data_IF_132096875195
#
_entry.id   IF_132096875195
#
_cell.length_a   1.000
_cell.length_b   1.000
_cell.length_c   1.000
_cell.angle_alpha   90.00
_cell.angle_beta   90.00
_cell.angle_gamma   90.00
#
_symmetry.space_group_name_H-M   'P 1'
#
loop_
_entity.id
_entity.type
_entity.pdbx_description
1 polymer ?
#
# COMPACT_ATOMS: atom_id res chain seq x y z
N UNK A 1 7.32 22.87 2.83
CA UNK A 1 7.00 22.69 1.51
C UNK A 1 7.25 21.68 0.63
N UNK A 2 8.65 21.95 0.17
CA UNK A 2 9.49 21.08 -0.52
C UNK A 2 9.00 19.40 -0.59
N UNK A 3 9.47 19.10 0.45
CA UNK A 3 9.33 17.78 0.10
C UNK A 3 7.23 17.10 -0.08
N UNK A 4 6.56 17.94 0.32
CA UNK A 4 5.32 17.59 -0.30
C UNK A 4 5.42 17.85 -1.49
N UNK A 5 5.68 18.49 -1.66
CA UNK A 5 5.88 19.31 -3.60
C UNK A 5 6.45 17.94 -4.24
N UNK A 6 7.48 17.33 -3.84
CA UNK A 6 8.46 16.52 -3.80
C UNK A 6 7.75 15.10 -3.86
N UNK A 7 6.92 15.14 -3.58
CA UNK A 7 5.83 13.62 -2.79
C UNK A 7 4.74 13.64 -3.69
N UNK A 8 4.13 15.02 -3.85
CA UNK A 8 3.15 14.95 -4.94
C UNK A 8 3.59 14.87 -6.57
N UNK A 9 4.84 15.14 -6.63
CA UNK A 9 5.32 14.81 -8.00
C UNK A 9 5.52 13.52 -8.52
N UNK A 10 6.19 12.86 -7.25
CA UNK A 10 6.16 11.29 -7.11
C UNK A 10 4.99 10.70 -7.49
N UNK A 11 4.24 11.16 -6.85
CA UNK A 11 2.80 10.24 -6.64
C UNK A 11 2.28 10.29 -8.27
N UNK A 12 2.56 11.30 -8.91
CA UNK A 12 2.09 11.87 -10.34
C UNK A 12 2.18 11.21 -11.32
N UNK A 13 3.62 10.30 -11.25
CA UNK A 13 4.60 9.46 -11.97
C UNK A 13 4.13 7.67 -11.82
N UNK A 14 4.23 7.48 -13.07
CA UNK A 14 4.57 6.54 -13.25
C UNK A 14 4.62 5.27 -12.53
N UNK A 15 6.31 5.08 -11.63
CA UNK A 15 6.95 4.80 -10.79
C UNK A 15 6.07 4.56 -9.59
N UNK A 16 5.71 5.91 -9.45
CA UNK A 16 4.99 6.45 -7.84
C UNK A 16 4.20 5.58 -7.57
N UNK A 17 2.97 5.96 -8.78
CA UNK A 17 2.13 5.71 -8.68
C UNK A 17 1.82 3.66 -8.44
N UNK A 18 2.45 3.32 -9.36
CA UNK A 18 2.86 1.70 -8.60
C UNK A 18 3.14 1.10 -7.68
N UNK A 19 4.30 2.00 -7.11
CA UNK A 19 4.96 2.23 -5.59
C UNK A 19 3.36 2.22 -4.72
N UNK A 20 2.58 3.24 -4.84
CA UNK A 20 1.59 3.34 -4.51
C UNK A 20 0.41 2.71 -4.06
N UNK A 21 0.22 1.95 -5.54
CA UNK A 21 -0.57 0.82 -5.38
C UNK A 21 -0.30 -0.61 -4.66
N UNK A 22 0.75 -0.55 -4.47
CA UNK A 22 1.62 -1.77 -4.48
C UNK A 22 1.27 -1.46 -2.59
N UNK A 23 1.38 -0.47 -2.12
CA UNK A 23 1.73 -0.07 -0.70
C UNK A 23 0.43 -0.58 -0.20
N UNK A 24 -0.87 0.27 -0.69
CA UNK A 24 -2.40 -0.35 -0.48
C UNK A 24 -2.43 -1.47 -0.44
N UNK A 25 -1.90 -1.91 -1.74
CA UNK A 25 -2.57 -3.82 -1.89
C UNK A 25 -1.90 -4.28 -0.36
N UNK A 26 -0.41 -4.56 -0.31
CA UNK A 26 0.30 -4.92 0.97
C UNK A 26 0.08 -4.46 2.27
N UNK A 27 -0.69 -3.46 2.48
CA UNK A 27 -1.23 -2.83 3.77
C UNK A 27 -2.80 -2.87 4.24
N UNK A 28 -3.57 -2.96 3.25
CA UNK A 28 -5.04 -2.82 3.27
C UNK A 28 -5.42 -4.18 2.70
N UNK A 29 -5.17 -4.70 1.46
CA UNK A 29 -5.69 -5.80 0.87
C UNK A 29 -5.33 -7.27 1.49
N UNK A 30 -3.78 -7.47 1.83
CA UNK A 30 -3.48 -8.31 2.80
C UNK A 30 -3.66 -8.31 4.29
N UNK A 31 -4.35 -6.97 4.47
CA UNK A 31 -5.00 -7.52 5.87
C UNK A 31 -6.44 -8.54 6.32
N UNK A 32 -7.44 -8.26 4.76
CA UNK A 32 -8.43 -8.85 4.71
C UNK A 32 -8.19 -10.53 3.61
N UNK A 33 -6.90 -10.51 3.16
CA UNK A 33 -6.59 -11.66 2.15
C UNK A 33 -5.89 -12.53 3.54
N UNK A 34 -5.54 -12.69 4.67
CA UNK A 34 -5.08 -13.33 5.59
C UNK A 34 -6.11 -13.15 6.35
N UNK A 35 -6.87 -14.72 6.18
CA UNK A 35 -7.94 -15.22 7.45
C UNK A 35 -6.98 -15.75 7.86
N UNK A 36 -6.49 -15.26 9.63
CA UNK A 36 -5.68 -15.85 10.02
C UNK A 36 -6.53 -17.60 10.54
N UNK A 37 -5.81 -18.66 9.36
CA UNK A 37 -6.04 -19.89 9.85
C UNK A 37 -5.00 -20.68 10.92
N UNK A 38 -4.35 -19.47 11.75
CA UNK A 38 -4.49 -19.82 12.84
C UNK A 38 -5.11 -19.75 14.12
N UNK A 39 -5.95 -18.82 13.59
CA UNK A 39 -7.13 -18.42 14.41
C UNK A 39 -8.37 -19.27 14.51
N UNK A 40 -8.37 -20.38 13.34
CA UNK A 40 -9.46 -21.15 12.76
C UNK A 40 -9.46 -22.91 13.59
N UNK A 41 -8.93 -22.56 14.98
CA UNK A 41 -8.47 -23.83 15.63
C UNK A 41 -8.92 -23.04 17.12
N UNK A 42 -10.28 -22.99 17.67
CA UNK A 42 -10.88 -24.40 17.74
C UNK A 42 -11.49 -24.86 16.33
#
# INVERSE_FOLDING_TARGET
MEILKKLYKFSQSWTGTVVIVLLVIFFFIQAFVIPSGSMKNT
#
